data_IF_029839929792
#
_entry.id   IF_029839929792
#
_cell.length_a   1.000
_cell.length_b   1.000
_cell.length_c   1.000
_cell.angle_alpha   90.00
_cell.angle_beta   90.00
_cell.angle_gamma   90.00
#
_symmetry.space_group_name_H-M   'P 1'
#
loop_
_entity.id
_entity.type
_entity.pdbx_description
1 polymer ?
#
# COMPACT_ATOMS: atom_id res chain seq x y z
N UNK A 1 2.63 -22.71 12.73
CA UNK A 1 2.43 -21.54 12.68
C UNK A 1 2.89 -20.48 12.01
N UNK A 2 1.50 -20.01 10.90
CA UNK A 2 1.45 -18.33 10.54
C UNK A 2 1.42 -17.26 11.25
N UNK A 3 2.28 -16.78 10.70
CA UNK A 3 2.30 -15.21 11.71
C UNK A 3 1.01 -14.55 11.41
N UNK A 4 0.55 -14.26 13.03
CA UNK A 4 -1.14 -13.72 12.77
C UNK A 4 -0.96 -12.36 12.66
N UNK A 5 -1.27 -12.04 11.37
CA UNK A 5 -1.54 -10.94 10.98
C UNK A 5 -1.99 -10.17 11.71
N UNK A 6 -1.61 -8.99 12.48
CA UNK A 6 -2.44 -8.08 13.35
C UNK A 6 -3.09 -6.79 12.61
N UNK A 7 -4.33 -7.14 13.31
CA UNK A 7 -5.48 -6.41 12.49
C UNK A 7 -5.28 -4.80 12.92
N UNK A 8 -4.45 -4.15 12.11
CA UNK A 8 -3.78 -2.46 12.49
C UNK A 8 -5.29 -2.15 11.09
N UNK A 9 -6.12 -1.99 11.49
CA UNK A 9 -7.24 -1.02 10.14
C UNK A 9 -6.88 -0.09 9.64
N UNK A 10 -5.72 -0.46 8.72
CA UNK A 10 -5.49 0.49 7.53
C UNK A 10 -6.59 1.46 6.80
N UNK A 11 -6.70 2.50 7.63
CA UNK A 11 -7.66 3.58 7.62
C UNK A 11 -7.09 3.91 5.95
N UNK A 12 -8.36 4.34 4.87
CA UNK A 12 -8.05 4.62 3.81
C UNK A 12 -7.47 5.93 3.68
N UNK A 13 -6.29 6.14 3.11
CA UNK A 13 -5.05 7.19 3.40
C UNK A 13 -4.00 7.57 2.49
N UNK A 14 -3.91 8.42 1.88
CA UNK A 14 -2.81 8.60 0.88
C UNK A 14 -1.32 8.52 1.34
N UNK A 15 -0.79 8.13 0.74
CA UNK A 15 0.63 7.39 0.87
C UNK A 15 1.72 8.59 0.39
N UNK A 16 1.25 8.98 -0.15
CA UNK A 16 2.24 10.14 -1.02
C UNK A 16 1.33 10.91 -2.00
N UNK A 17 1.73 12.41 -2.62
CA UNK A 17 0.93 12.77 -3.33
C UNK A 17 0.48 11.85 -5.10
N UNK A 18 -0.99 11.55 -4.91
CA UNK A 18 -1.78 10.93 -6.64
C UNK A 18 -1.31 9.40 -5.80
N UNK A 19 -0.77 9.27 -4.78
CA UNK A 19 -0.94 7.74 -4.57
C UNK A 19 -2.33 7.22 -3.32
N UNK A 20 -3.11 6.38 -2.66
CA UNK A 20 -3.63 6.37 -2.56
C UNK A 20 -4.15 4.83 -2.08
N UNK A 21 -4.06 4.78 -0.78
CA UNK A 21 -4.01 3.06 -0.10
C UNK A 21 -5.59 2.89 0.16
N UNK A 22 -6.38 2.07 0.25
CA UNK A 22 -7.56 0.81 0.51
C UNK A 22 -7.60 -0.34 1.12
N UNK A 23 -7.73 0.23 2.33
CA UNK A 23 -7.74 -1.65 2.92
C UNK A 23 -9.07 -2.64 2.20
N UNK A 24 -8.58 -3.89 2.23
CA UNK A 24 -9.69 -4.80 1.76
C UNK A 24 -9.79 -5.76 3.03
N UNK A 25 -11.60 -6.66 2.79
CA UNK A 25 -10.93 -7.40 3.59
C UNK A 25 -10.30 -8.83 3.46
N UNK A 26 -9.76 -8.40 4.96
CA UNK A 26 -8.43 -9.54 5.37
C UNK A 26 -7.12 -8.77 5.31
N UNK A 27 -5.78 -9.56 5.45
CA UNK A 27 -4.77 -8.69 5.27
C UNK A 27 -4.02 -8.13 4.00
N UNK A 28 -5.36 -7.84 2.87
CA UNK A 28 -4.76 -6.85 1.72
C UNK A 28 -4.90 -5.48 1.71
N UNK A 29 -4.21 -4.99 0.71
CA UNK A 29 -4.82 -3.30 0.49
C UNK A 29 -4.24 -2.99 -1.05
N UNK A 30 -5.46 -2.26 -1.44
CA UNK A 30 -5.45 -2.20 -2.52
C UNK A 30 -5.13 -0.81 -2.73
N UNK A 31 -3.61 -0.33 -3.58
CA UNK A 31 -3.04 0.77 -4.28
C UNK A 31 -3.68 1.66 -4.96
N UNK A 32 -3.60 2.42 -5.44
CA UNK A 32 -4.04 3.37 -6.59
C UNK A 32 -2.79 4.51 -7.04
N UNK A 33 -2.51 4.99 -7.69
CA UNK A 33 -1.50 5.27 -7.94
C UNK A 33 -1.55 6.33 -9.36
N UNK A 34 -1.26 7.49 -9.61
CA UNK A 34 -1.16 8.50 -10.34
C UNK A 34 -0.13 9.16 -10.97
N UNK A 35 0.40 8.99 -12.26
CA UNK A 35 1.38 9.40 -12.52
C UNK A 35 1.83 9.72 -14.36
N UNK A 36 2.69 10.46 -14.51
CA UNK A 36 2.81 11.31 -15.54
C UNK A 36 2.67 10.33 -16.73
N UNK A 37 3.73 8.90 -16.45
CA UNK A 37 4.17 7.85 -17.52
C UNK A 37 3.91 6.67 -16.57
N UNK A 38 4.73 5.57 -17.68
CA UNK A 38 4.34 4.16 -16.71
C UNK A 38 5.30 3.57 -16.02
N UNK A 39 7.09 4.63 -15.99
CA UNK A 39 7.90 4.28 -15.44
C UNK A 39 8.18 5.13 -14.21
N UNK A 40 7.13 6.21 -13.80
CA UNK A 40 6.84 6.54 -12.73
C UNK A 40 6.18 5.99 -12.15
N UNK A 41 4.72 5.21 -12.41
CA UNK A 41 3.32 4.37 -12.03
C UNK A 41 4.38 3.15 -11.48
N UNK A 42 5.33 2.52 -12.03
CA UNK A 42 6.06 1.08 -11.39
C UNK A 42 6.84 1.82 -10.30
N UNK A 43 7.57 2.73 -9.77
CA UNK A 43 8.08 2.88 -9.14
C UNK A 43 7.16 3.44 -7.99
N UNK A 44 6.53 4.20 -8.05
CA UNK A 44 5.27 4.55 -7.05
C UNK A 44 5.00 3.18 -6.37
N UNK A 45 4.31 2.39 -7.45
CA UNK A 45 3.69 1.08 -6.90
C UNK A 45 5.05 -0.05 -6.40
N UNK A 46 6.37 -0.22 -6.53
CA UNK A 46 7.23 -0.65 -5.79
C UNK A 46 7.86 0.11 -4.55
N UNK A 47 7.66 1.54 -4.89
CA UNK A 47 7.91 2.12 -3.27
C UNK A 47 6.71 1.72 -2.42
N UNK A 48 5.29 1.54 -2.96
CA UNK A 48 4.25 1.32 -1.85
C UNK A 48 4.76 -0.45 -1.25
N UNK A 49 5.11 -0.74 -2.05
CA UNK A 49 4.58 -2.46 -2.16
C UNK A 49 6.35 -2.37 -0.95
N UNK A 50 7.20 -1.94 -0.82
CA UNK A 50 8.30 -1.98 0.07
C UNK A 50 8.24 -1.08 1.28
N UNK A 51 6.79 -0.29 1.26
CA UNK A 51 6.03 -0.14 2.59
C UNK A 51 5.82 -1.00 3.45
N UNK A 52 4.55 -1.18 2.69
CA UNK A 52 3.67 -2.55 3.24
C UNK A 52 4.62 -3.52 3.57
N UNK A 53 5.63 -4.12 3.18
CA UNK A 53 6.13 -5.41 3.29
C UNK A 53 6.65 -5.18 4.75
N UNK A 54 7.07 -4.36 4.94
CA UNK A 54 7.59 -4.26 6.89
C UNK A 54 6.42 -4.04 7.31
N UNK A 55 6.41 -5.09 8.73
CA UNK A 55 5.55 -5.19 9.46
C UNK A 55 5.60 -3.72 10.54
N UNK A 56 4.86 -2.68 10.57
CA UNK A 56 4.53 -2.26 11.56
C UNK A 56 5.11 -0.45 10.95
N UNK A 57 4.60 -0.35 10.15
CA UNK A 57 3.79 1.04 9.63
C UNK A 57 2.83 1.47 9.87
#
# INVERSE_FOLDING_TARGET
MAPEFQEYEVGAHSLAPGVVLLPLDGPAVLVSALAPDALRLRRLLDEAAQALGRPGV
#
